data_IF_233568878324
#
_entry.id   IF_233568878324
#
_cell.length_a   1.000
_cell.length_b   1.000
_cell.length_c   1.000
_cell.angle_alpha   90.00
_cell.angle_beta   90.00
_cell.angle_gamma   90.00
#
_symmetry.space_group_name_H-M   'P 1'
#
loop_
_entity.id
_entity.type
_entity.pdbx_description
1 polymer ?
#
# COMPACT_ATOMS: atom_id res chain seq x y z
N UNK A 1 15.76 -9.27 11.30
CA UNK A 1 16.60 -9.48 10.39
C UNK A 1 16.05 -11.00 9.87
N UNK A 2 16.42 -11.50 9.29
CA UNK A 2 15.86 -13.12 8.53
C UNK A 2 16.58 -14.12 8.95
N UNK A 3 15.91 -14.98 9.28
CA UNK A 3 16.56 -16.20 10.24
C UNK A 3 16.18 -17.26 9.80
N UNK A 4 16.74 -18.67 10.01
CA UNK A 4 16.35 -19.95 9.27
C UNK A 4 15.25 -20.37 10.14
N UNK A 5 14.46 -19.99 10.78
CA UNK A 5 13.32 -20.24 11.87
C UNK A 5 11.98 -19.57 11.05
N UNK A 6 12.65 -18.27 10.43
CA UNK A 6 11.55 -17.77 9.63
C UNK A 6 10.82 -18.41 8.31
N UNK A 7 12.93 -18.80 7.81
CA UNK A 7 12.27 -19.59 6.48
C UNK A 7 11.53 -20.74 6.38
N UNK A 8 11.73 -21.88 7.81
CA UNK A 8 11.05 -22.92 7.75
C UNK A 8 9.71 -22.24 8.00
N UNK A 9 9.36 -21.50 8.77
CA UNK A 9 8.15 -21.00 9.30
C UNK A 9 6.99 -20.90 8.00
N UNK A 10 7.64 -20.03 6.93
CA UNK A 10 7.33 -19.47 5.78
C UNK A 10 6.77 -20.47 4.97
N UNK A 11 8.13 -21.60 4.74
CA UNK A 11 8.03 -22.73 4.26
C UNK A 11 7.01 -24.07 4.69
N UNK A 12 6.67 -24.02 6.04
CA UNK A 12 5.71 -24.40 6.45
C UNK A 12 3.97 -23.96 6.36
N UNK A 13 4.42 -22.79 5.23
CA UNK A 13 2.66 -21.73 5.54
C UNK A 13 2.36 -21.49 6.00
N UNK A 14 2.77 -20.74 7.15
CA UNK A 14 2.60 -19.45 8.24
C UNK A 14 2.62 -18.52 7.31
N UNK A 15 1.56 -17.47 8.09
CA UNK A 15 1.71 -16.21 8.05
C UNK A 15 2.94 -15.58 8.52
N UNK A 16 3.20 -14.74 7.66
CA UNK A 16 4.10 -13.47 7.80
C UNK A 16 3.93 -12.33 7.71
N UNK A 17 4.24 -11.42 8.27
CA UNK A 17 4.75 -9.93 8.37
C UNK A 17 5.86 -9.25 8.11
N UNK A 18 6.32 -8.55 7.13
CA UNK A 18 7.27 -8.28 6.44
C UNK A 18 7.30 -6.35 5.49
N UNK A 19 8.73 -5.77 6.20
CA UNK A 19 8.50 -4.25 5.27
C UNK A 19 9.17 -4.16 4.27
N UNK A 20 8.66 -3.44 3.39
CA UNK A 20 8.75 -3.63 2.04
C UNK A 20 9.02 -1.59 1.84
N UNK A 21 9.65 -1.53 0.58
CA UNK A 21 9.59 -0.03 0.31
C UNK A 21 8.37 1.03 0.39
N UNK A 22 7.34 0.31 0.45
CA UNK A 22 6.30 1.07 0.79
C UNK A 22 5.47 0.77 2.43
N UNK A 23 4.93 0.09 3.10
CA UNK A 23 4.08 -0.08 3.71
C UNK A 23 4.37 -1.30 4.58
N UNK A 24 4.19 -1.86 5.56
CA UNK A 24 4.33 -3.34 5.83
C UNK A 24 3.37 -4.32 5.57
N UNK A 25 3.83 -5.80 4.65
CA UNK A 25 3.04 -6.69 4.19
C UNK A 25 2.89 -7.79 5.06
N UNK A 26 1.50 -8.47 4.63
CA UNK A 26 1.48 -9.69 4.98
C UNK A 26 1.15 -10.52 3.83
N UNK A 27 2.27 -11.67 3.91
CA UNK A 27 2.71 -12.95 3.40
C UNK A 27 2.67 -14.45 3.39
N UNK A 28 2.58 -15.02 2.55
CA UNK A 28 2.24 -16.74 2.74
C UNK A 28 2.74 -17.05 1.29
N UNK A 29 3.90 -18.47 1.57
CA UNK A 29 4.13 -18.74 0.87
C UNK A 29 3.32 -19.23 -0.74
N UNK A 30 3.85 -18.99 -2.11
CA UNK A 30 3.20 -19.08 -3.19
C UNK A 30 3.30 -21.08 -2.92
N UNK A 31 4.24 -21.76 -2.41
CA UNK A 31 4.44 -23.12 -2.80
C UNK A 31 3.76 -23.90 -2.21
N UNK A 32 2.91 -23.38 -1.14
CA UNK A 32 1.45 -23.76 -0.42
C UNK A 32 0.30 -23.72 -1.37
N UNK A 33 -0.64 -24.51 -1.37
CA UNK A 33 -1.93 -24.66 -2.08
C UNK A 33 -2.52 -24.18 -0.87
N UNK A 34 -3.61 -23.47 -0.99
CA UNK A 34 -4.92 -22.91 0.17
C UNK A 34 -3.82 -21.75 1.22
N UNK A 35 -2.74 -21.99 1.24
CA UNK A 35 -1.95 -20.84 2.39
C UNK A 35 -2.82 -18.96 2.46
N UNK A 36 -3.33 -19.03 0.86
CA UNK A 36 -4.14 -18.00 0.67
C UNK A 36 -5.18 -17.68 2.07
N UNK A 37 -5.74 -19.13 2.50
CA UNK A 37 -7.49 -19.08 3.04
C UNK A 37 -6.83 -18.26 4.50
N UNK A 38 -5.67 -18.68 4.99
CA UNK A 38 -4.98 -18.23 6.42
C UNK A 38 -5.23 -16.79 6.42
N UNK A 39 -4.52 -15.94 5.38
CA UNK A 39 -4.33 -15.00 5.15
C UNK A 39 -5.71 -14.11 4.88
N UNK A 40 -6.39 -14.69 4.36
CA UNK A 40 -8.16 -14.09 4.30
C UNK A 40 -8.90 -14.48 5.74
N UNK A 41 -8.57 -15.28 6.44
CA UNK A 41 -9.27 -15.12 7.66
C UNK A 41 -8.71 -14.13 8.59
N UNK A 42 -7.34 -14.48 8.65
CA UNK A 42 -6.89 -13.41 9.48
C UNK A 42 -7.24 -12.08 9.26
N UNK A 43 -7.49 -11.47 8.56
CA UNK A 43 -7.44 -10.25 7.54
C UNK A 43 -9.31 -9.87 8.17
N UNK A 44 -10.17 -10.87 8.11
CA UNK A 44 -11.23 -10.70 7.78
C UNK A 44 -11.89 -10.20 6.81
N UNK A 45 -10.66 -10.72 5.31
CA UNK A 45 -10.53 -10.52 4.23
C UNK A 45 -11.63 -11.14 2.91
N UNK A 46 -12.67 -10.88 2.42
CA UNK A 46 -13.23 -11.56 1.24
C UNK A 46 -12.04 -12.01 0.12
N UNK A 47 -12.40 -13.44 0.01
CA UNK A 47 -11.26 -14.30 -0.62
C UNK A 47 -11.38 -13.64 -2.45
N UNK A 48 -12.58 -12.27 -2.48
CA UNK A 48 -12.78 -12.07 -3.95
C UNK A 48 -11.57 -10.39 -3.74
N UNK A 49 -11.30 -10.25 -3.07
CA UNK A 49 -10.20 -9.57 -2.42
C UNK A 49 -8.92 -9.87 -2.94
N UNK A 50 -8.16 -9.84 -4.70
CA UNK A 50 -7.09 -10.31 -4.91
C UNK A 50 -6.41 -9.71 -4.38
N UNK A 51 -5.41 -11.00 -4.21
CA UNK A 51 -3.56 -10.87 -3.21
C UNK A 51 -2.46 -10.56 -4.61
N UNK A 52 -1.24 -9.62 -4.10
CA UNK A 52 -0.80 -9.77 -5.03
C UNK A 52 0.43 -10.78 -5.25
N UNK A 53 1.35 -11.36 -6.17
CA UNK A 53 2.27 -12.16 -6.22
C UNK A 53 3.27 -11.38 -6.06
N UNK A 54 4.39 -11.19 -5.16
CA UNK A 54 5.06 -10.73 -5.15
C UNK A 54 6.58 -11.56 -5.53
N UNK A 55 7.56 -10.78 -6.66
CA UNK A 55 8.72 -11.46 -7.61
C UNK A 55 9.89 -10.83 -7.47
N UNK A 56 11.09 -11.58 -7.69
CA UNK A 56 12.61 -11.24 -7.84
C UNK A 56 12.73 -10.16 -8.97
N UNK A 57 12.12 -11.04 -10.33
CA UNK A 57 12.17 -10.51 -11.30
C UNK A 57 11.22 -10.23 -12.83
N UNK A 58 11.57 -9.93 -14.02
CA UNK A 58 10.65 -9.86 -14.69
C UNK A 58 10.23 -11.23 -14.94
N UNK A 59 10.92 -12.29 -15.22
CA UNK A 59 11.38 -13.58 -15.89
C UNK A 59 10.78 -14.06 -14.91
N UNK A 60 10.68 -14.34 -13.43
CA UNK A 60 9.98 -14.86 -12.62
C UNK A 60 8.57 -14.52 -12.41
N UNK A 61 8.18 -13.01 -12.69
CA UNK A 61 6.70 -13.01 -12.96
C UNK A 61 6.20 -13.61 -14.68
N UNK A 62 6.63 -13.73 -15.61
CA UNK A 62 6.62 -13.97 -16.59
C UNK A 62 6.40 -15.59 -16.44
N UNK A 63 7.00 -16.73 -15.58
CA UNK A 63 6.96 -17.69 -15.55
C UNK A 63 5.75 -17.79 -14.70
N UNK A 64 5.59 -16.88 -13.40
CA UNK A 64 3.94 -17.66 -12.89
C UNK A 64 3.01 -16.80 -13.54
N UNK A 65 3.08 -16.13 -14.37
CA UNK A 65 1.70 -15.89 -14.94
C UNK A 65 1.63 -16.61 -16.43
N UNK A 66 2.56 -17.68 -16.53
CA UNK A 66 2.79 -18.47 -17.80
C UNK A 66 2.69 -17.84 -19.25
N UNK A 67 2.69 -16.33 -19.00
CA UNK A 67 2.53 -15.64 -20.50
C UNK A 67 3.75 -14.58 -20.53
N UNK A 68 4.12 -14.23 -22.33
CA UNK A 68 5.01 -12.75 -21.82
C UNK A 68 3.85 -11.78 -21.54
N UNK A 69 4.54 -10.39 -21.30
CA UNK A 69 4.10 -9.31 -20.79
C UNK A 69 4.02 -8.48 -22.23
N UNK A 70 2.99 -7.52 -22.59
CA UNK A 70 2.82 -6.57 -23.41
C UNK A 70 3.70 -5.38 -23.56
N UNK A 71 3.65 -5.07 -24.43
CA UNK A 71 4.32 -3.23 -24.61
C UNK A 71 4.18 -2.26 -23.29
N UNK A 72 2.96 -2.03 -22.89
CA UNK A 72 2.64 -1.38 -21.89
C UNK A 72 3.72 -1.51 -20.75
N UNK A 73 3.20 -3.17 -20.59
CA UNK A 73 3.47 -3.66 -18.93
C UNK A 73 4.74 -3.03 -18.97
N UNK A 74 5.72 -3.69 -19.91
CA UNK A 74 7.38 -3.95 -20.20
C UNK A 74 7.76 -2.51 -19.79
N UNK A 75 6.99 -1.40 -20.52
CA UNK A 75 7.68 -0.25 -20.34
C UNK A 75 7.50 0.48 -18.55
N UNK A 76 6.14 -0.08 -18.12
CA UNK A 76 6.10 0.46 -16.77
C UNK A 76 6.94 -0.41 -16.02
N UNK A 77 7.42 -1.26 -15.78
CA UNK A 77 8.33 -2.47 -15.17
C UNK A 77 9.96 -1.29 -15.35
N UNK A 78 10.11 -1.31 -16.54
CA UNK A 78 11.68 -0.74 -16.73
C UNK A 78 11.51 0.01 -16.10
N UNK A 79 10.57 1.34 -16.06
CA UNK A 79 11.08 2.89 -14.85
C UNK A 79 10.41 2.61 -13.86
N UNK A 80 9.42 1.93 -13.30
CA UNK A 80 9.29 1.73 -11.75
C UNK A 80 9.58 0.51 -10.89
N UNK A 81 10.02 -0.50 -11.84
CA UNK A 81 10.18 -1.56 -11.17
C UNK A 81 11.51 -2.13 -11.06
N UNK A 82 12.49 -2.41 -9.93
CA UNK A 82 11.69 -2.67 -8.79
C UNK A 82 11.23 -1.50 -7.75
N UNK A 83 9.70 -1.01 -6.85
CA UNK A 83 10.40 0.18 -6.44
C UNK A 83 8.02 -0.24 -6.23
N UNK A 84 7.53 1.21 -6.10
CA UNK A 84 6.48 1.07 -5.27
C UNK A 84 4.99 1.19 -6.23
N UNK A 85 5.00 0.21 -7.14
CA UNK A 85 3.69 -0.31 -7.91
C UNK A 85 3.52 -1.47 -8.13
N UNK A 86 2.21 -2.37 -8.09
CA UNK A 86 1.74 -3.45 -8.35
C UNK A 86 1.38 -3.07 -9.89
N UNK A 87 1.51 -4.26 -10.52
CA UNK A 87 1.36 -4.52 -12.02
C UNK A 87 0.03 -5.47 -12.19
N UNK A 88 -0.64 -5.24 -12.83
CA UNK A 88 -2.54 -5.99 -12.95
C UNK A 88 -1.50 -6.29 -14.13
N UNK A 89 -1.57 -7.66 -14.69
CA UNK A 89 -2.03 -8.08 -16.12
C UNK A 89 -2.76 -9.83 -16.08
N UNK A 90 -3.38 -10.22 -17.32
CA UNK A 90 -3.81 -11.49 -17.04
C UNK A 90 -2.57 -12.70 -17.26
N UNK A 91 -3.29 -13.80 -16.82
CA UNK A 91 -2.39 -14.83 -16.77
C UNK A 91 -2.81 -16.12 -17.29
N UNK A 92 -2.19 -17.13 -17.68
CA UNK A 92 -2.75 -18.25 -18.14
C UNK A 92 -2.16 -19.34 -16.90
N UNK A 93 -1.75 -19.30 -15.59
CA UNK A 93 -1.43 -19.79 -14.49
C UNK A 93 -2.94 -20.27 -14.15
N UNK A 94 -3.25 -21.37 -13.77
CA UNK A 94 -4.80 -22.36 -13.57
C UNK A 94 -5.02 -22.55 -11.98
N UNK A 95 -3.79 -22.45 -11.26
CA UNK A 95 -4.16 -22.07 -9.76
C UNK A 95 -5.05 -20.90 -9.75
N UNK A 96 -4.76 -19.74 -10.55
CA UNK A 96 -5.44 -18.78 -9.71
C UNK A 96 -7.01 -18.53 -10.79
N UNK A 97 -8.13 -18.66 -9.70
CA UNK A 97 -9.32 -18.79 -10.92
C UNK A 97 -9.72 -17.56 -11.36
N UNK A 98 -8.75 -16.54 -11.07
CA UNK A 98 -9.25 -15.28 -11.16
C UNK A 98 -8.59 -14.80 -13.41
N UNK A 99 -9.24 -13.84 -13.78
CA UNK A 99 -8.44 -13.50 -15.02
C UNK A 99 -7.18 -12.78 -15.13
N UNK A 100 -6.77 -11.97 -14.04
CA UNK A 100 -5.59 -10.85 -13.74
C UNK A 100 -5.28 -11.29 -12.27
N UNK A 101 -3.63 -11.42 -12.37
CA UNK A 101 -3.36 -11.28 -10.79
C UNK A 101 -2.57 -9.64 -11.12
N UNK A 102 -2.35 -8.78 -9.98
CA UNK A 102 -1.00 -7.80 -9.30
C UNK A 102 -0.11 -8.53 -9.18
N UNK A 103 1.13 -7.88 -9.73
CA UNK A 103 2.41 -8.44 -9.75
C UNK A 103 3.11 -7.56 -8.95
N UNK A 104 4.33 -7.52 -8.10
CA UNK A 104 5.11 -6.79 -7.36
C UNK A 104 6.63 -7.23 -7.46
N UNK A 105 7.56 -6.44 -7.88
CA UNK A 105 8.78 -6.74 -7.50
C UNK A 105 9.45 -5.83 -6.31
N UNK A 106 9.59 -5.71 -5.44
CA UNK A 106 10.47 -4.86 -4.31
C UNK A 106 11.30 -4.37 -4.02
N UNK A 107 11.65 -3.05 -3.82
CA UNK A 107 12.92 -2.65 -3.88
C UNK A 107 12.95 -2.65 -2.21
N UNK A 108 13.22 -3.70 -1.42
CA UNK A 108 13.70 -4.39 -0.45
C UNK A 108 14.27 -5.47 0.30
N UNK A 109 15.80 -4.88 0.50
CA UNK A 109 16.73 -5.95 1.02
C UNK A 109 16.00 -7.50 1.64
N UNK A 110 15.38 -7.16 2.77
CA UNK A 110 14.72 -8.12 3.40
C UNK A 110 12.84 -9.09 2.22
N UNK A 111 12.51 -8.37 2.21
CA UNK A 111 11.73 -8.78 0.37
C UNK A 111 12.39 -9.74 -0.47
N UNK A 112 13.92 -9.52 -0.84
CA UNK A 112 14.77 -9.95 -1.70
C UNK A 112 14.78 -11.10 -0.86
N UNK A 113 15.60 -11.37 0.28
CA UNK A 113 16.22 -12.22 0.87
C UNK A 113 14.99 -13.54 1.19
N UNK A 114 13.92 -12.81 1.26
CA UNK A 114 12.37 -14.07 1.22
C UNK A 114 12.46 -14.77 -0.02
N UNK A 115 12.38 -13.83 -1.01
CA UNK A 115 12.30 -14.58 -2.55
C UNK A 115 13.43 -15.69 -2.76
N UNK A 116 14.69 -15.11 -2.44
CA UNK A 116 15.64 -16.19 -2.61
C UNK A 116 15.69 -17.34 -2.09
N UNK A 117 15.04 -17.08 -0.65
CA UNK A 117 15.08 -18.22 0.14
C UNK A 117 14.00 -19.42 0.16
N UNK A 118 12.42 -18.46 -0.21
CA UNK A 118 11.72 -19.14 -0.18
C UNK A 118 10.86 -19.03 -1.28
N UNK A 119 10.74 -18.85 -2.29
CA UNK A 119 10.50 -18.42 -3.68
C UNK A 119 9.26 -17.32 -3.89
N UNK A 120 8.40 -16.97 -4.65
CA UNK A 120 7.46 -16.23 -4.74
C UNK A 120 6.49 -16.46 -3.43
N UNK A 121 5.84 -15.33 -3.27
CA UNK A 121 4.87 -15.64 -1.93
C UNK A 121 3.70 -14.35 -2.65
N UNK A 122 2.30 -14.59 -1.54
CA UNK A 122 1.18 -14.00 -2.02
C UNK A 122 1.39 -13.19 -1.00
N UNK A 123 1.06 -11.95 -1.34
CA UNK A 123 0.91 -10.73 0.25
C UNK A 123 -0.19 -9.15 -0.33
N UNK A 124 -0.47 -9.22 0.63
CA UNK A 124 -1.40 -7.66 0.76
C UNK A 124 -0.86 -6.67 1.85
N UNK A 125 -1.12 -5.38 2.12
CA UNK A 125 -0.54 -4.92 3.47
C UNK A 125 -0.73 -5.36 4.75
N UNK A 126 -0.05 -4.84 5.86
CA UNK A 126 -0.50 -5.38 6.91
C UNK A 126 -1.50 -4.56 8.15
N UNK A 127 -2.77 -4.51 7.34
CA UNK A 127 -3.84 -4.25 8.14
C UNK A 127 -4.66 -5.10 8.39
N UNK A 128 -5.24 -4.38 9.20
CA UNK A 128 -7.38 -4.61 9.55
C UNK A 128 -7.68 -3.89 7.82
N UNK A 129 -8.72 -4.96 7.30
CA UNK A 129 -9.58 -4.42 5.83
C UNK A 129 -10.11 -3.00 6.56
N UNK A 130 -9.80 -1.60 5.70
CA UNK A 130 -10.31 -0.90 5.34
C UNK A 130 -9.72 0.14 7.04
N UNK A 131 -8.57 0.17 7.24
CA UNK A 131 -8.06 1.05 8.37
C UNK A 131 -6.83 1.60 7.84
N UNK A 132 -6.24 2.29 8.26
CA UNK A 132 -4.29 3.20 7.65
C UNK A 132 -3.76 1.85 7.25
N UNK A 133 -2.75 1.83 6.62
CA UNK A 133 -2.14 0.87 6.47
C UNK A 133 -0.91 1.00 7.70
N UNK A 134 0.06 -0.28 7.80
CA UNK A 134 0.91 -0.30 8.97
C UNK A 134 2.39 0.21 8.12
N UNK A 135 3.07 0.52 9.07
CA UNK A 135 4.76 1.73 8.44
C UNK A 135 5.73 0.23 9.32
N UNK A 136 5.07 0.11 10.35
CA UNK A 136 6.07 -0.64 11.66
C UNK A 136 5.75 -1.84 12.07
N UNK A 137 6.16 -2.72 13.05
CA UNK A 137 5.65 -3.99 13.07
C UNK A 137 5.32 -3.72 14.55
N UNK A 138 5.51 -2.87 15.43
CA UNK A 138 4.43 -2.70 16.21
C UNK A 138 3.31 -2.02 15.82
N UNK A 139 2.64 -1.57 14.84
CA UNK A 139 1.15 -0.89 13.93
C UNK A 139 0.66 -2.72 13.69
N UNK A 140 1.73 -3.18 12.79
CA UNK A 140 1.39 -4.87 12.98
C UNK A 140 0.49 -5.52 13.79
N UNK A 141 1.07 -5.22 15.44
CA UNK A 141 0.95 -5.78 16.27
C UNK A 141 -0.47 -5.59 17.13
N UNK A 142 -0.98 -4.39 16.56
CA UNK A 142 -2.04 -3.54 17.15
C UNK A 142 -3.56 -3.99 16.28
N UNK A 143 -3.05 -4.58 14.74
CA UNK A 143 -4.58 -4.70 14.69
C UNK A 143 -4.60 -6.50 14.22
N UNK A 144 -2.94 -7.26 14.65
CA UNK A 144 -3.43 -8.69 14.68
C UNK A 144 -2.74 -9.27 16.00
N UNK A 145 -3.14 -10.72 16.63
CA UNK A 145 -2.41 -11.19 17.45
C UNK A 145 -1.13 -11.89 17.08
N UNK A 146 -0.33 -11.87 17.64
CA UNK A 146 1.37 -12.21 17.38
C UNK A 146 1.59 -13.58 17.64
N UNK A 147 0.55 -14.22 18.00
CA UNK A 147 0.77 -15.85 17.69
C UNK A 147 0.42 -16.30 16.60
N UNK A 148 -0.33 -15.46 15.47
CA UNK A 148 -0.56 -15.78 14.56
C UNK A 148 0.05 -15.47 13.17
N UNK A 149 1.31 -14.94 13.51
CA UNK A 149 2.43 -13.93 12.27
C UNK A 149 3.52 -14.32 12.85
N UNK A 150 4.22 -14.84 11.79
CA UNK A 150 6.09 -14.40 12.29
C UNK A 150 6.23 -13.43 11.42
N UNK A 151 6.65 -12.62 12.55
CA UNK A 151 7.06 -10.96 12.77
C UNK A 151 8.29 -11.02 12.32
N UNK A 152 8.64 -10.29 10.68
CA UNK A 152 10.06 -10.04 10.28
C UNK A 152 10.17 -7.69 10.85
N UNK A 153 11.02 -8.03 11.29
CA UNK A 153 11.56 -6.43 12.04
C UNK A 153 12.37 -6.07 10.76
N UNK A 154 11.47 -4.77 10.44
CA UNK A 154 12.85 -3.48 9.67
C UNK A 154 11.88 -2.37 9.18
N UNK A 155 12.45 -1.39 8.73
CA UNK A 155 11.59 0.03 8.04
C UNK A 155 10.90 -0.17 6.89
N UNK A 156 9.58 0.70 6.78
CA UNK A 156 9.47 1.01 5.45
C UNK A 156 10.14 2.25 4.97
N UNK A 157 10.03 2.71 4.02
CA UNK A 157 11.45 3.57 3.24
C UNK A 157 10.37 4.81 2.25
N UNK A 158 8.85 4.41 2.23
CA UNK A 158 8.38 5.38 1.72
C UNK A 158 6.74 6.01 2.73
N UNK A 159 6.13 4.96 3.13
CA UNK A 159 5.14 5.11 4.15
C UNK A 159 3.54 5.22 3.53
N UNK A 160 3.76 5.04 2.08
CA UNK A 160 2.45 4.94 1.02
C UNK A 160 2.43 3.81 0.52
N UNK A 161 1.60 3.54 -0.11
CA UNK A 161 1.08 2.25 -0.55
C UNK A 161 1.57 2.42 -2.04
N UNK A 162 1.64 1.41 -2.30
CA UNK A 162 2.37 0.86 -3.83
C UNK A 162 0.83 2.03 -4.89
N UNK A 163 1.36 2.23 -6.45
CA UNK A 163 0.48 2.38 -6.94
C UNK A 163 -0.18 1.06 -8.38
N UNK A 164 -1.62 1.09 -8.25
CA UNK A 164 -2.15 -0.14 -8.84
C UNK A 164 -2.97 0.14 -10.26
N UNK A 165 -2.27 -0.77 -10.73
CA UNK A 165 -2.32 -0.17 -12.84
C UNK A 165 -2.62 -1.72 -13.78
N UNK A 166 -3.74 -1.38 -14.46
CA UNK A 166 -3.37 -2.70 -15.57
C UNK A 166 -3.16 -1.63 -16.38
N UNK A 167 -1.68 -1.80 -16.79
CA UNK A 167 -0.92 -1.21 -18.61
C UNK A 167 -1.47 -1.66 -19.32
N UNK A 168 -2.00 -2.46 -19.83
CA UNK A 168 -2.46 -2.66 -21.09
C UNK A 168 -3.85 -2.35 -21.42
N UNK A 169 -4.74 -2.28 -20.53
CA UNK A 169 -6.03 -1.73 -20.17
C UNK A 169 -5.96 -0.07 -19.84
N UNK A 170 -4.85 0.19 -19.40
CA UNK A 170 -4.63 1.96 -19.17
C UNK A 170 -5.52 2.05 -18.19
N UNK A 171 -5.49 1.19 -16.87
CA UNK A 171 -6.87 1.39 -15.73
C UNK A 171 -6.06 1.92 -14.65
N UNK A 172 -5.71 2.65 -13.53
CA UNK A 172 -5.66 2.95 -12.46
C UNK A 172 -6.42 2.68 -11.12
N UNK A 173 -6.36 1.54 -10.85
CA UNK A 173 -6.87 1.26 -9.47
C UNK A 173 -6.85 1.61 -8.24
N UNK A 174 -5.51 2.02 -8.15
CA UNK A 174 -5.14 3.03 -6.59
C UNK A 174 -3.92 3.62 -6.99
N UNK A 175 -3.82 5.19 -7.26
CA UNK A 175 -2.94 5.77 -7.39
C UNK A 175 -2.41 5.70 -5.72
N UNK A 176 -0.74 5.38 -5.87
CA UNK A 176 -0.60 5.38 -4.35
C UNK A 176 0.88 6.23 -4.51
N UNK A 177 2.23 5.86 -4.23
CA UNK A 177 3.22 6.61 -4.44
C UNK A 177 3.34 7.08 -5.62
N UNK A 178 3.19 6.79 -6.90
CA UNK A 178 3.68 7.16 -8.20
C UNK A 178 2.02 7.64 -8.59
N UNK A 179 2.54 9.24 -8.97
CA UNK A 179 0.88 9.32 -9.54
C UNK A 179 0.68 8.76 -11.18
N UNK A 180 -0.75 9.31 -11.18
CA UNK A 180 -1.35 8.42 -12.59
C UNK A 180 -0.65 9.89 -13.89
N UNK A 181 -0.03 10.97 -13.58
CA UNK A 181 0.43 11.57 -14.65
C UNK A 181 2.16 11.05 -14.71
N UNK A 182 2.39 10.40 -13.96
CA UNK A 182 3.94 9.83 -13.72
C UNK A 182 3.93 8.64 -15.20
N UNK A 183 2.12 8.12 -14.55
CA UNK A 183 2.13 6.56 -15.51
C UNK A 183 1.80 7.19 -16.82
N UNK A 184 1.10 8.19 -17.00
CA UNK A 184 0.61 8.98 -18.31
C UNK A 184 1.54 9.23 -19.03
N UNK A 185 3.06 9.64 -18.67
CA UNK A 185 3.95 9.97 -19.20
C UNK A 185 4.68 8.86 -19.84
N UNK A 186 4.42 8.14 -19.02
CA UNK A 186 5.63 6.71 -19.60
C UNK A 186 5.17 5.88 -20.38
N UNK A 187 3.32 5.73 -20.42
CA UNK A 187 2.45 5.04 -21.40
C UNK A 187 2.44 6.09 -22.82
N UNK A 188 2.84 7.25 -22.46
CA UNK A 188 2.19 8.58 -23.52
C UNK A 188 0.79 8.50 -23.79
N UNK A 189 -0.32 8.31 -23.24
CA UNK A 189 -1.45 8.02 -23.11
C UNK A 189 -2.29 8.20 -21.86
N UNK A 190 -3.37 8.63 -21.77
CA UNK A 190 -4.46 9.12 -20.67
C UNK A 190 -4.72 7.52 -20.04
N UNK A 191 -4.76 7.56 -18.68
CA UNK A 191 -5.40 6.14 -17.82
C UNK A 191 -6.73 6.76 -17.59
N UNK A 192 -7.62 5.58 -17.25
CA UNK A 192 -9.01 5.47 -16.48
C UNK A 192 -8.76 5.57 -15.44
N UNK A 193 -9.42 6.34 -14.05
CA UNK A 193 -8.91 6.54 -12.72
C UNK A 193 -10.17 5.47 -12.45
N UNK A 194 -9.83 4.50 -11.80
CA UNK A 194 -10.70 3.32 -10.91
C UNK A 194 -10.95 3.86 -9.37
N UNK A 195 -9.64 4.36 -8.96
CA UNK A 195 -9.42 4.80 -7.64
C UNK A 195 -10.20 4.78 -6.84
N UNK A 196 -10.47 4.22 -5.85
CA UNK A 196 -11.90 4.27 -4.94
C UNK A 196 -11.47 5.49 -3.66
N UNK A 197 -12.24 5.97 -3.21
CA UNK A 197 -11.49 6.56 -1.26
C UNK A 197 -11.04 5.59 -0.81
N UNK A 198 -10.11 6.31 -0.15
CA UNK A 198 -9.18 5.60 0.68
C UNK A 198 -10.12 5.01 2.00
N UNK A 199 -10.32 3.83 2.36
CA UNK A 199 -11.11 3.16 3.46
C UNK A 199 -11.23 3.12 4.31
N UNK A 200 -10.05 4.00 4.98
CA UNK A 200 -10.05 4.43 6.30
C UNK A 200 -10.59 6.05 6.39
N UNK A 201 -11.22 6.58 5.27
CA UNK A 201 -12.13 7.59 5.76
C UNK A 201 -13.13 7.35 6.28
N UNK A 202 -13.95 6.06 5.90
CA UNK A 202 -14.93 6.30 6.73
C UNK A 202 -14.97 5.98 8.23
N UNK A 203 -13.78 5.60 8.32
CA UNK A 203 -13.93 5.73 9.90
C UNK A 203 -12.93 6.48 10.74
N UNK A 204 -12.58 7.45 9.92
CA UNK A 204 -11.73 8.43 10.37
C UNK A 204 -11.93 10.18 9.94
N UNK A 205 -12.50 10.92 10.80
CA UNK A 205 -12.98 12.32 10.02
C UNK A 205 -11.54 12.92 9.55
N UNK A 206 -11.02 13.32 8.95
CA UNK A 206 -10.11 14.33 8.06
C UNK A 206 -10.41 15.73 8.17
N UNK A 207 -9.98 16.64 9.03
CA UNK A 207 -9.84 17.63 8.38
C UNK A 207 -8.29 18.47 7.67
N UNK A 208 -8.13 19.68 7.07
CA UNK A 208 -7.20 20.23 6.61
C UNK A 208 -7.24 21.61 6.19
N UNK A 209 -6.09 21.91 6.97
CA UNK A 209 -5.82 23.84 7.01
C UNK A 209 -4.50 23.72 6.65
N UNK A 210 -4.59 25.23 6.30
CA UNK A 210 -3.31 25.76 5.88
C UNK A 210 -2.50 26.22 6.35
N UNK A 211 -2.93 26.71 7.44
CA UNK A 211 -2.39 27.88 8.44
C UNK A 211 -2.42 27.87 9.73
N UNK A 212 -1.54 27.88 10.70
CA UNK A 212 -1.72 27.98 11.68
C UNK A 212 -3.16 28.56 12.59
N UNK A 213 -3.22 29.83 12.15
CA UNK A 213 -4.17 30.69 12.17
C UNK A 213 -5.43 30.24 11.85
N UNK A 214 -5.71 29.67 10.55
CA UNK A 214 -7.08 28.28 10.61
C UNK A 214 -7.33 27.30 11.68
N UNK A 215 -5.69 26.69 11.69
CA UNK A 215 -6.13 25.92 12.77
C UNK A 215 -6.70 26.67 14.34
N UNK A 216 -5.93 27.73 15.17
CA UNK A 216 -6.56 28.46 15.68
C UNK A 216 -8.41 28.33 15.65
N UNK A 217 -8.47 29.08 14.62
CA UNK A 217 -9.95 28.92 14.00
C UNK A 217 -10.70 27.88 14.33
N UNK A 218 -10.34 26.71 13.70
CA UNK A 218 -10.76 25.42 13.83
C UNK A 218 -11.32 24.70 15.50
N UNK A 219 -10.41 25.39 15.98
CA UNK A 219 -10.24 24.62 17.27
C UNK A 219 -11.40 25.03 18.14
N UNK A 220 -11.26 26.82 18.22
CA UNK A 220 -12.49 28.15 19.05
C UNK A 220 -13.27 27.39 18.31
N UNK A 221 -13.83 26.91 17.15
CA UNK A 221 -15.26 26.47 17.35
C UNK A 221 -15.28 25.13 17.26
N UNK A 222 -14.35 24.48 17.74
CA UNK A 222 -14.69 23.08 18.45
C UNK A 222 -14.14 22.82 19.84
N UNK A 223 -14.19 23.55 20.89
CA UNK A 223 -13.86 23.37 22.11
C UNK A 223 -13.77 22.02 22.65
N UNK A 224 -14.69 21.17 22.46
CA UNK A 224 -14.62 19.78 22.47
C UNK A 224 -13.70 18.80 21.88
N UNK A 225 -12.95 19.08 20.79
CA UNK A 225 -12.04 18.61 20.41
C UNK A 225 -11.03 18.03 21.01
N UNK A 226 -10.91 16.28 20.74
CA UNK A 226 -10.15 15.31 21.30
C UNK A 226 -9.50 14.58 20.42
N UNK A 227 -9.01 15.29 18.57
CA UNK A 227 -8.97 14.23 18.13
C UNK A 227 -6.81 14.60 17.97
N UNK A 228 -5.90 14.24 16.95
CA UNK A 228 -4.89 14.60 16.60
C UNK A 228 -4.58 15.78 16.05
N UNK A 229 -3.69 16.04 15.62
CA UNK A 229 -3.43 17.32 15.05
C UNK A 229 -1.99 17.01 14.56
N UNK A 230 -1.93 17.04 13.42
CA UNK A 230 -0.60 16.87 12.80
C UNK A 230 0.06 17.74 11.78
N UNK A 231 0.62 18.91 12.53
CA UNK A 231 1.38 19.83 12.18
C UNK A 231 2.21 20.13 10.52
N UNK A 232 2.95 19.13 10.79
CA UNK A 232 4.13 18.14 9.58
C UNK A 232 3.57 16.81 9.05
N UNK A 233 2.85 16.68 8.28
CA UNK A 233 2.25 15.56 7.53
C UNK A 233 3.43 15.36 6.63
N UNK A 234 3.74 14.12 7.02
CA UNK A 234 5.19 13.52 5.78
C UNK A 234 4.91 12.30 5.62
N UNK A 235 5.37 10.99 4.36
CA UNK A 235 5.02 10.67 4.00
C UNK A 235 4.99 8.94 4.62
N UNK A 236 6.27 8.90 5.69
CA UNK A 236 6.14 7.52 6.27
C UNK A 236 5.47 8.02 8.06
N UNK A 237 4.96 8.97 8.34
CA UNK A 237 4.42 9.01 9.60
C UNK A 237 2.48 8.95 8.86
N UNK A 238 2.08 9.57 7.50
CA UNK A 238 1.14 9.62 7.57
C UNK A 238 0.34 8.66 8.01
N UNK A 239 0.35 7.39 7.62
CA UNK A 239 -0.38 5.97 8.04
C UNK A 239 -0.40 6.07 10.02
N UNK A 240 0.98 6.33 10.52
CA UNK A 240 0.92 6.26 12.15
C UNK A 240 0.29 7.54 13.00
N UNK A 241 0.00 8.68 12.28
CA UNK A 241 -0.36 9.23 12.76
C UNK A 241 -2.29 9.63 12.58
N UNK A 242 -2.86 8.75 11.48
CA UNK A 242 -3.86 8.25 11.02
C UNK A 242 -4.49 7.13 12.03
N UNK A 243 -3.65 6.28 12.60
CA UNK A 243 -3.34 4.97 13.54
C UNK A 243 -3.97 5.68 14.87
N UNK A 244 -3.50 6.49 15.40
CA UNK A 244 -3.42 7.52 16.50
C UNK A 244 -4.44 8.24 16.44
N UNK A 245 -5.15 8.64 15.57
CA UNK A 245 -6.76 9.03 15.10
C UNK A 245 -7.64 8.31 15.20
N UNK A 246 -7.10 7.30 14.58
CA UNK A 246 -8.45 6.10 14.87
C UNK A 246 -9.13 5.83 15.91
N UNK A 247 -7.76 5.69 17.07
CA UNK A 247 -7.49 5.26 18.35
C UNK A 247 -7.99 6.48 19.63
N UNK A 248 -7.72 7.73 19.15
CA UNK A 248 -8.48 8.58 19.92
C UNK A 248 -10.20 9.06 19.91
N UNK A 249 -10.37 9.64 20.78
CA UNK A 249 -11.46 9.54 21.70
C UNK A 249 -12.79 10.19 20.56
N UNK A 250 -12.45 10.68 19.53
CA UNK A 250 -13.24 11.57 18.48
C UNK A 250 -13.07 11.18 17.26
N UNK A 251 -11.54 10.02 17.18
CA UNK A 251 -11.44 9.39 15.93
C UNK A 251 -11.20 10.81 14.76
N UNK A 252 -11.08 11.91 14.65
CA UNK A 252 -10.65 12.63 13.90
C UNK A 252 -9.22 13.11 14.09
N UNK A 253 -8.65 13.57 12.86
CA UNK A 253 -7.38 14.63 12.51
C UNK A 253 -7.74 15.59 12.13
N UNK A 254 -6.88 16.44 12.10
CA UNK A 254 -6.57 17.27 11.33
C UNK A 254 -4.75 18.09 11.60
N UNK A 255 -4.89 18.20 9.41
CA UNK A 255 -3.65 18.35 9.23
C UNK A 255 -3.49 19.61 8.49
N UNK A 256 -2.51 20.01 9.17
CA UNK A 256 -1.78 21.48 9.05
C UNK A 256 -1.22 21.04 7.58
N UNK A 257 -1.80 21.57 6.14
CA UNK A 257 -1.30 20.88 5.26
C UNK A 257 -1.47 22.32 3.87
N UNK A 258 -0.68 23.02 3.88
CA UNK A 258 -0.53 23.37 2.31
C UNK A 258 0.13 23.19 1.13
N UNK A 259 -0.81 22.49 0.28
CA UNK A 259 -0.21 21.97 -0.97
C UNK A 259 0.59 23.16 -2.13
N UNK A 260 1.05 24.48 -1.64
CA UNK A 260 1.81 25.53 -2.11
C UNK A 260 3.01 25.52 -1.56
N UNK A 261 2.69 25.40 -0.09
CA UNK A 261 4.26 25.30 0.92
C UNK A 261 5.16 23.96 1.26
N UNK A 262 4.18 22.89 1.28
CA UNK A 262 4.37 21.58 1.58
C UNK A 262 6.02 20.79 0.76
N UNK A 263 6.88 20.31 1.38
CA UNK A 263 7.64 19.19 0.40
C UNK A 263 7.19 18.34 0.01
N UNK A 264 5.79 17.96 0.75
CA UNK A 264 5.39 16.55 0.28
C UNK A 264 4.05 16.36 -0.67
N UNK A 265 3.99 17.11 -1.76
CA UNK A 265 2.81 17.05 -2.70
C UNK A 265 2.05 16.47 -3.10
N UNK A 266 2.85 15.44 -2.40
CA UNK A 266 1.91 13.58 -3.04
C UNK A 266 0.91 13.58 -2.09
N UNK A 267 0.92 13.99 -0.57
CA UNK A 267 0.07 13.84 0.56
C UNK A 267 -1.24 14.19 0.29
N UNK A 268 -1.09 15.68 -0.80
CA UNK A 268 -2.93 15.85 -1.52
C UNK A 268 -3.69 15.09 -1.76
N UNK A 269 -3.09 13.81 -3.14
CA UNK A 269 -4.04 12.77 -3.38
C UNK A 269 -4.71 12.22 -2.12
N UNK A 270 -4.10 11.89 -0.71
CA UNK A 270 -4.48 10.87 0.44
C UNK A 270 -5.63 12.01 1.61
N UNK A 271 -4.88 13.64 1.30
CA UNK A 271 -6.02 14.60 2.24
C UNK A 271 -6.96 15.20 1.48
N UNK A 272 -7.44 14.07 0.04
CA UNK A 272 -8.67 15.40 -0.63
C UNK A 272 -8.34 16.60 -0.97
N UNK A 273 -6.86 16.61 -0.83
CA UNK A 273 -6.77 18.31 -1.59
C UNK A 273 -6.41 18.53 -2.59
N UNK A 274 -7.12 19.32 -3.82
CA UNK A 274 -6.70 20.05 -5.03
C UNK A 274 -6.04 21.16 -5.09
N UNK A 275 -5.41 21.59 -6.10
CA UNK A 275 -4.92 23.04 -6.37
C UNK A 275 -6.09 23.41 -6.55
N UNK A 276 -6.19 24.39 -5.60
CA UNK A 276 -7.40 25.70 -5.78
C UNK A 276 -7.40 26.34 -7.18
N UNK A 277 -8.08 26.07 -8.11
CA UNK A 277 -7.79 26.99 -9.45
C UNK A 277 -8.33 28.14 -9.48
N UNK A 278 -8.14 28.91 -8.13
CA UNK A 278 -8.18 30.00 -8.13
C UNK A 278 -7.37 31.32 -8.60
N UNK A 279 -6.67 30.95 -10.07
CA UNK A 279 -6.19 31.76 -11.12
C UNK A 279 -7.05 31.09 -12.55
N UNK A 280 -8.07 31.74 -12.65
CA UNK A 280 -8.64 32.27 -14.10
C UNK A 280 -8.06 33.84 -14.62
N UNK A 281 -6.77 33.34 -15.46
CA UNK A 281 -6.60 34.38 -16.39
C UNK A 281 -7.03 33.92 -17.31
#
# INVERSE_FOLDING_TARGET
MFSQQIEESIKAGQVFAFPTDTVYGLGVSFHILDADQRLFALKHRSSQKALSVYVSSLEELEAVAQQSLGASSRKIIQKFLPGPLTLITKHNNPRFPQKTLGFRIVNHPIVQQIIQKVGPFLATSANLSGFPSAVSADEVKQDFPEEDIVMISGECSIGLESTVIDPEERIVYREGAISIAEIETVLGAPCANLSKELGFREKIGIHVVKTPADLCSFLLSRPHFKGVICHQPHPHTFYSVLRQALRSPTQEIIFVYDLCNTEYPILSRFLGVSYDSGYAL
#
